data_IF_053355092968
#
_entry.id   IF_053355092968
#
_cell.length_a   1.000
_cell.length_b   1.000
_cell.length_c   1.000
_cell.angle_alpha   90.00
_cell.angle_beta   90.00
_cell.angle_gamma   90.00
#
_symmetry.space_group_name_H-M   'P 1'
#
loop_
_entity.id
_entity.type
_entity.pdbx_description
1 polymer ?
#
# COMPACT_ATOMS: atom_id res chain seq x y z
N UNK A 1 -17.21 18.63 -7.83
CA UNK A 1 -17.29 16.92 -8.26
C UNK A 1 -17.37 16.10 -7.33
N UNK A 2 -18.12 15.07 -7.52
CA UNK A 2 -18.82 14.36 -6.51
C UNK A 2 -17.76 12.84 -6.94
N UNK A 3 -17.55 12.00 -5.45
CA UNK A 3 -16.88 10.76 -5.89
C UNK A 3 -18.07 10.06 -4.57
N UNK A 4 -18.29 8.66 -5.31
CA UNK A 4 -19.28 7.90 -4.10
C UNK A 4 -18.31 7.03 -3.55
N UNK A 5 -17.41 6.69 -3.92
CA UNK A 5 -16.59 5.60 -2.60
C UNK A 5 -14.98 6.17 -3.25
N UNK A 6 -14.52 6.20 -2.09
CA UNK A 6 -12.74 6.23 -2.46
C UNK A 6 -12.52 5.17 -1.31
N UNK A 7 -11.57 4.50 -1.66
CA UNK A 7 -10.44 3.44 -0.39
C UNK A 7 -9.04 3.98 -1.08
N UNK A 8 -8.61 3.50 -0.06
CA UNK A 8 -7.03 3.76 0.49
C UNK A 8 -6.45 2.90 1.38
N UNK A 9 -5.40 2.44 0.43
CA UNK A 9 -4.49 1.76 1.29
C UNK A 9 -2.72 2.41 1.21
N UNK A 10 -2.41 2.85 2.69
CA UNK A 10 -1.52 3.82 2.72
C UNK A 10 -0.25 2.74 3.34
N UNK A 11 0.40 2.38 2.31
CA UNK A 11 1.48 1.24 2.26
C UNK A 11 2.58 2.00 2.35
N UNK A 12 3.99 1.34 3.22
CA UNK A 12 5.10 2.12 3.43
C UNK A 12 5.93 2.74 2.12
N UNK A 13 5.81 2.03 0.89
CA UNK A 13 6.42 2.08 0.06
C UNK A 13 5.45 2.62 -1.07
N UNK A 14 4.36 2.49 -1.30
CA UNK A 14 3.63 2.99 -2.27
C UNK A 14 2.01 3.26 -1.66
N UNK A 15 1.54 4.43 -2.22
CA UNK A 15 0.39 4.82 -1.87
C UNK A 15 -1.17 3.92 -2.58
N UNK A 16 -1.91 3.19 -2.63
CA UNK A 16 -2.88 2.96 -3.89
C UNK A 16 -4.29 3.86 -2.99
N UNK A 17 -5.10 3.71 -4.31
CA UNK A 17 -6.62 4.52 -3.84
C UNK A 17 -7.09 3.68 -5.34
N UNK A 18 -8.44 3.82 -4.92
CA UNK A 18 -9.70 2.75 -5.62
C UNK A 18 -10.17 4.44 -5.78
N UNK A 19 -10.63 5.42 -6.60
CA UNK A 19 -11.69 6.38 -6.60
C UNK A 19 -12.83 5.65 -7.47
N UNK A 20 -14.19 5.67 -7.12
CA UNK A 20 -15.27 5.08 -7.84
C UNK A 20 -14.42 4.00 -9.14
N UNK A 21 -13.70 3.35 -8.78
CA UNK A 21 -12.80 1.82 -9.41
C UNK A 21 -11.84 2.77 -10.41
N UNK A 22 -11.19 3.75 -10.29
CA UNK A 22 -10.14 4.34 -11.25
C UNK A 22 -9.03 3.89 -9.77
N UNK A 23 -7.91 3.35 -10.43
CA UNK A 23 -6.55 3.25 -9.61
C UNK A 23 -5.36 4.30 -10.21
N UNK A 24 -4.80 4.69 -8.98
CA UNK A 24 -4.35 5.56 -8.27
C UNK A 24 -3.72 5.14 -7.85
N UNK A 25 -1.92 5.14 -8.28
CA UNK A 25 -0.84 4.50 -6.97
C UNK A 25 0.38 5.78 -7.36
N UNK A 26 0.85 6.00 -5.86
CA UNK A 26 1.99 6.89 -5.81
C UNK A 26 2.85 6.40 -5.24
N UNK A 27 4.05 7.07 -5.29
CA UNK A 27 5.23 6.36 -3.83
C UNK A 27 4.64 6.98 -2.77
N UNK A 28 5.12 6.43 -1.56
CA UNK A 28 4.62 7.10 -0.66
C UNK A 28 5.53 8.40 0.05
N UNK A 29 6.66 8.48 -0.82
CA UNK A 29 7.32 9.67 -0.80
C UNK A 29 6.82 11.12 -0.61
N UNK A 30 7.26 11.75 0.67
CA UNK A 30 6.40 13.22 1.11
C UNK A 30 7.21 14.02 1.49
N UNK A 31 7.82 14.80 0.82
CA UNK A 31 8.71 15.71 1.48
C UNK A 31 7.84 17.63 1.67
N UNK A 32 8.70 17.52 2.69
CA UNK A 32 7.80 19.24 3.37
C UNK A 32 9.13 20.18 2.48
N UNK A 33 8.78 21.26 2.08
CA UNK A 33 9.79 22.29 1.56
C UNK A 33 9.16 23.37 1.83
N UNK A 34 9.97 24.81 2.32
CA UNK A 34 9.44 25.86 2.28
C UNK A 34 8.72 26.50 1.05
N UNK A 35 7.91 27.59 1.40
CA UNK A 35 7.29 28.49 0.40
C UNK A 35 8.34 28.77 -0.75
N UNK A 36 9.48 29.12 -0.48
CA UNK A 36 10.17 30.00 -1.31
C UNK A 36 10.68 28.75 -2.27
N UNK A 37 10.81 27.62 -2.03
CA UNK A 37 11.21 26.68 -2.19
C UNK A 37 10.38 26.07 -3.43
N UNK A 38 9.18 26.18 -2.97
CA UNK A 38 7.96 25.89 -3.65
C UNK A 38 7.42 26.37 -5.01
N UNK A 39 7.17 28.10 -4.66
CA UNK A 39 7.40 29.10 -5.48
C UNK A 39 8.59 29.16 -6.68
N UNK A 40 9.70 28.74 -6.27
CA UNK A 40 10.69 28.61 -7.23
C UNK A 40 10.26 27.09 -8.05
N UNK A 41 9.85 25.69 -7.35
CA UNK A 41 10.61 24.45 -7.75
C UNK A 41 9.98 24.40 -9.02
N UNK A 42 8.77 24.30 -9.65
CA UNK A 42 8.75 24.21 -11.51
C UNK A 42 8.60 25.62 -11.97
N UNK A 43 9.58 25.19 -12.97
CA UNK A 43 9.79 26.47 -14.33
C UNK A 43 8.66 25.92 -15.02
N UNK A 44 8.54 25.05 -15.46
CA UNK A 44 7.26 24.87 -16.50
C UNK A 44 6.03 24.57 -16.31
N UNK A 45 5.24 24.92 -17.20
CA UNK A 45 3.81 24.82 -17.08
C UNK A 45 3.53 23.65 -17.82
N UNK A 46 2.30 23.01 -17.77
CA UNK A 46 1.74 21.70 -17.75
C UNK A 46 0.55 21.53 -18.05
N UNK A 47 0.21 20.98 -19.84
CA UNK A 47 -1.36 21.20 -20.03
C UNK A 47 -2.03 19.81 -19.95
N UNK A 48 -1.35 18.52 -19.33
CA UNK A 48 -2.25 17.57 -19.69
C UNK A 48 -2.54 17.61 -18.41
N UNK A 49 -3.28 17.17 -17.72
CA UNK A 49 -3.65 16.71 -16.29
C UNK A 49 -3.18 15.77 -15.89
N UNK A 50 -3.21 14.52 -16.67
CA UNK A 50 -1.91 13.51 -16.24
C UNK A 50 -0.83 13.50 -16.11
N UNK A 51 -0.27 14.70 -16.18
CA UNK A 51 1.09 14.83 -15.72
C UNK A 51 1.21 14.95 -14.20
N UNK A 52 0.56 15.94 -13.61
CA UNK A 52 0.40 16.34 -12.42
C UNK A 52 0.79 15.44 -11.60
N UNK A 53 0.28 13.87 -11.98
CA UNK A 53 0.47 12.78 -10.72
C UNK A 53 2.01 12.86 -10.91
N UNK A 54 2.97 13.04 -11.74
CA UNK A 54 4.50 13.20 -11.81
C UNK A 54 5.21 14.49 -11.22
N UNK A 55 4.24 15.32 -11.00
CA UNK A 55 4.89 16.96 -10.63
C UNK A 55 3.88 17.42 -9.42
N UNK A 56 3.39 16.37 -8.56
CA UNK A 56 2.38 17.45 -7.33
C UNK A 56 3.17 17.55 -6.64
N UNK A 57 2.91 19.47 -6.61
CA UNK A 57 3.04 19.79 -5.44
C UNK A 57 1.80 20.86 -4.64
N UNK A 58 1.54 20.28 -3.72
CA UNK A 58 0.48 21.27 -2.67
C UNK A 58 0.88 21.66 -1.41
N UNK A 59 0.00 22.17 -1.21
CA UNK A 59 -0.07 22.75 0.38
C UNK A 59 -1.74 22.63 0.71
N UNK A 60 -1.22 22.70 2.01
CA UNK A 60 -2.60 22.60 2.97
C UNK A 60 -2.09 22.93 4.50
N UNK A 61 -2.77 23.38 5.35
CA UNK A 61 -3.09 23.46 6.45
C UNK A 61 -3.02 21.84 7.69
N UNK A 62 -1.94 21.38 7.91
CA UNK A 62 -2.48 20.20 9.02
C UNK A 62 -3.36 20.17 10.07
N UNK A 63 -4.43 19.04 10.32
CA UNK A 63 -5.24 19.62 10.92
C UNK A 63 -5.18 19.45 12.38
N UNK A 64 -5.13 20.77 13.23
CA UNK A 64 -4.51 21.21 14.59
C UNK A 64 -3.59 22.10 14.19
N UNK A 65 -3.27 22.65 13.29
CA UNK A 65 -2.49 23.28 12.91
C UNK A 65 -2.68 24.45 12.66
N UNK A 66 -1.94 26.01 12.46
CA UNK A 66 -2.52 27.29 12.74
C UNK A 66 -1.64 27.63 10.81
N UNK A 67 -0.71 26.95 10.88
CA UNK A 67 0.22 27.12 9.80
C UNK A 67 0.27 26.66 8.72
N UNK A 68 -0.07 26.99 7.10
CA UNK A 68 0.03 26.19 5.91
C UNK A 68 1.48 25.85 5.54
N UNK A 69 1.61 24.75 5.35
CA UNK A 69 2.43 23.81 4.78
C UNK A 69 2.78 23.59 3.45
N UNK A 70 4.19 23.60 2.92
CA UNK A 70 4.21 22.74 1.77
C UNK A 70 4.83 21.40 1.04
N UNK A 71 4.06 20.81 0.11
CA UNK A 71 4.53 19.42 -0.11
C UNK A 71 5.06 18.80 -1.35
N UNK A 72 6.22 18.65 -1.52
CA UNK A 72 6.43 17.77 -2.82
C UNK A 72 5.74 16.36 -2.20
N UNK A 73 5.32 15.53 -3.44
CA UNK A 73 4.48 14.43 -3.35
C UNK A 73 4.84 13.43 -4.56
N UNK A 74 5.11 11.99 -4.14
CA UNK A 74 5.24 10.86 -4.76
C UNK A 74 6.84 10.94 -5.89
N UNK A 75 6.37 10.85 -7.20
CA UNK A 75 7.63 10.93 -8.03
C UNK A 75 8.32 12.24 -7.93
N UNK A 76 7.74 13.12 -7.65
CA UNK A 76 8.73 14.44 -7.37
C UNK A 76 9.39 14.16 -5.84
N UNK A 77 8.62 14.47 -4.99
CA UNK A 77 9.39 13.87 -3.42
C UNK A 77 10.58 13.10 -3.62
N UNK A 78 10.52 12.13 -4.44
CA UNK A 78 11.64 10.49 -4.45
C UNK A 78 12.77 11.27 -5.30
N UNK A 79 12.50 12.08 -5.79
CA UNK A 79 13.77 13.36 -6.37
C UNK A 79 14.64 14.12 -5.67
N UNK A 80 14.29 14.37 -4.56
CA UNK A 80 14.29 15.23 -2.94
C UNK A 80 15.43 14.24 -1.90
N UNK A 81 16.27 15.01 -2.23
CA UNK A 81 17.47 14.62 -1.47
C UNK A 81 17.13 13.47 0.19
N UNK A 82 16.13 14.11 0.96
CA UNK A 82 15.03 13.96 2.03
C UNK A 82 14.52 12.75 1.70
N UNK A 83 14.17 12.64 0.82
CA UNK A 83 12.99 11.14 0.12
C UNK A 83 13.07 9.98 1.04
N UNK A 84 14.12 9.68 1.46
CA UNK A 84 14.08 8.10 2.11
C UNK A 84 13.80 8.40 3.33
N UNK A 85 13.93 9.91 3.97
CA UNK A 85 14.49 9.44 5.51
C UNK A 85 12.81 8.76 6.42
N UNK A 86 11.58 8.15 5.68
CA UNK A 86 10.57 7.79 6.70
C UNK A 86 10.59 6.56 6.21
N UNK A 87 11.84 5.44 5.18
CA UNK A 87 11.96 4.63 4.72
C UNK A 87 12.48 3.28 5.88
N UNK A 88 13.02 4.03 6.66
CA UNK A 88 13.70 3.61 7.48
C UNK A 88 12.64 2.70 9.46
N UNK A 89 11.52 4.03 9.25
CA UNK A 89 11.00 4.10 10.04
C UNK A 89 9.62 3.93 9.84
N UNK A 90 8.98 2.84 10.80
CA UNK A 90 7.44 2.79 11.13
C UNK A 90 7.24 4.40 11.37
N UNK A 91 6.42 5.14 10.77
CA UNK A 91 5.49 6.08 11.26
C UNK A 91 3.91 6.23 11.77
N UNK A 92 3.71 6.50 12.79
CA UNK A 92 2.49 6.42 12.90
C UNK A 92 1.50 6.55 12.35
N UNK A 93 0.78 5.96 11.43
CA UNK A 93 -0.31 6.08 10.13
C UNK A 93 -1.29 7.31 10.63
N UNK A 94 -1.98 7.26 12.71
CA UNK A 94 -2.58 7.83 12.65
C UNK A 94 -2.07 9.26 13.00
N UNK A 95 -0.67 9.91 13.57
CA UNK A 95 -0.52 11.45 13.57
C UNK A 95 0.32 11.98 12.51
N UNK A 96 0.89 10.82 11.71
CA UNK A 96 2.04 11.11 10.50
C UNK A 96 1.15 12.18 9.71
N UNK A 97 1.79 13.26 9.23
CA UNK A 97 0.88 13.98 7.67
C UNK A 97 0.57 13.31 6.50
N UNK A 98 2.03 12.76 6.62
CA UNK A 98 2.07 11.68 5.24
C UNK A 98 0.91 10.63 4.36
N UNK A 99 -0.31 10.41 5.39
CA UNK A 99 -1.21 9.57 4.79
C UNK A 99 -2.23 10.47 3.85
N UNK A 100 -2.01 11.84 5.43
CA UNK A 100 -3.20 12.54 4.90
C UNK A 100 -3.05 13.51 4.16
N UNK A 101 -1.56 14.19 3.90
CA UNK A 101 -0.83 14.79 2.42
C UNK A 101 -1.18 13.50 0.90
N UNK A 102 -1.15 12.46 1.56
CA UNK A 102 -1.44 11.62 -0.14
C UNK A 102 -2.83 11.36 -0.15
N UNK A 103 -3.34 11.45 0.40
CA UNK A 103 -5.12 11.56 0.42
C UNK A 103 -5.73 12.85 -0.31
N UNK A 104 -4.71 14.07 -0.01
CA UNK A 104 -5.21 15.16 -0.49
C UNK A 104 -4.57 15.27 -1.66
N UNK A 105 -3.56 14.44 -2.11
CA UNK A 105 -3.07 14.87 -3.36
C UNK A 105 -3.88 13.63 -4.47
N UNK A 106 -4.24 12.51 -4.14
CA UNK A 106 -4.92 11.86 -4.36
C UNK A 106 -6.03 12.22 -5.30
N UNK A 107 -6.68 13.30 -4.26
CA UNK A 107 -7.96 13.82 -4.96
C UNK A 107 -7.92 14.93 -5.83
N UNK A 108 -6.55 15.55 -5.43
CA UNK A 108 -6.36 17.21 -6.35
C UNK A 108 -6.14 16.23 -7.86
N UNK A 109 -5.30 14.97 -7.82
CA UNK A 109 -5.18 14.28 -8.97
C UNK A 109 -6.19 13.83 -9.93
N UNK A 110 -7.04 12.82 -9.11
CA UNK A 110 -8.41 12.52 -9.69
C UNK A 110 -9.55 13.81 -9.95
N UNK A 111 -9.17 14.88 -9.52
CA UNK A 111 -10.18 16.00 -10.07
C UNK A 111 -9.67 16.47 -11.25
N UNK A 112 -8.56 16.88 -11.18
CA UNK A 112 -7.56 17.41 -12.52
C UNK A 112 -7.85 16.58 -13.76
N UNK A 113 -7.55 15.45 -13.84
CA UNK A 113 -8.07 14.21 -14.68
C UNK A 113 -9.61 14.19 -15.28
N UNK A 114 -10.56 14.28 -14.35
CA UNK A 114 -11.94 14.17 -14.43
C UNK A 114 -13.18 15.74 -14.48
N UNK A 115 -12.38 16.74 -14.26
CA UNK A 115 -12.48 18.18 -14.41
C UNK A 115 -13.22 18.38 -15.92
N UNK A 116 -14.61 18.22 -16.14
CA UNK A 116 -15.12 19.19 -17.76
C UNK A 116 -14.78 20.72 -17.22
N UNK A 117 -13.66 21.28 -18.38
CA UNK A 117 -13.48 22.67 -18.03
C UNK A 117 -14.78 23.56 -17.95
N UNK A 118 -16.04 23.44 -18.00
CA UNK A 118 -17.17 23.69 -17.57
C UNK A 118 -17.39 24.03 -16.50
N UNK A 119 -17.27 23.05 -15.92
CA UNK A 119 -17.49 23.16 -14.31
C UNK A 119 -16.58 23.98 -13.46
N UNK A 120 -16.69 25.29 -13.27
CA UNK A 120 -15.91 25.93 -12.12
C UNK A 120 -15.61 26.05 -10.80
N UNK A 121 -16.39 24.75 -10.75
CA UNK A 121 -16.60 24.19 -9.02
C UNK A 121 -15.60 23.48 -8.33
N UNK A 122 -14.77 24.24 -7.80
CA UNK A 122 -13.38 23.47 -7.27
C UNK A 122 -13.89 23.24 -5.98
N UNK A 123 -14.81 22.30 -5.66
CA UNK A 123 -15.50 21.51 -4.66
C UNK A 123 -15.43 20.25 -5.01
N UNK A 124 -15.15 19.16 -3.85
CA UNK A 124 -14.93 17.57 -4.33
C UNK A 124 -15.61 16.96 -2.56
N UNK A 125 -17.11 16.52 -3.27
CA UNK A 125 -17.93 15.97 -1.80
C UNK A 125 -17.28 14.14 -2.14
N UNK A 126 -17.09 13.48 -1.38
CA UNK A 126 -16.82 12.40 -0.59
C UNK A 126 -17.93 11.70 -0.28
N UNK A 127 -18.83 10.93 -0.61
CA UNK A 127 -19.51 10.27 -0.07
C UNK A 127 -19.01 9.36 1.04
N UNK A 128 -18.37 8.25 0.77
CA UNK A 128 -18.15 7.77 1.76
C UNK A 128 -16.45 7.16 1.42
N UNK A 129 -15.30 7.92 2.08
CA UNK A 129 -13.79 7.48 2.61
C UNK A 129 -13.74 5.98 3.41
N UNK A 130 -12.68 5.32 2.95
CA UNK A 130 -12.55 4.17 3.37
C UNK A 130 -11.49 3.98 3.66
N UNK A 131 -10.14 3.49 4.71
CA UNK A 131 -9.05 3.46 4.58
C UNK A 131 -8.71 2.32 5.42
N UNK A 132 -7.33 1.79 6.41
CA UNK A 132 -7.26 0.68 6.92
C UNK A 132 -5.68 0.93 8.31
N UNK A 133 -5.36 0.37 8.68
CA UNK A 133 -4.57 0.50 9.38
C UNK A 133 -3.80 -1.14 9.67
N UNK A 134 -1.97 -1.23 9.67
CA UNK A 134 -1.66 -2.05 9.98
C UNK A 134 -1.82 -2.73 11.59
N UNK A 135 -1.53 -4.02 11.34
CA UNK A 135 -1.73 -4.76 12.97
C UNK A 135 -0.86 -4.35 14.09
N UNK A 136 0.18 -3.83 14.00
CA UNK A 136 1.38 -3.74 14.46
C UNK A 136 0.88 -2.19 15.01
N UNK A 137 0.19 -1.36 14.75
CA UNK A 137 0.08 -0.09 14.92
C UNK A 137 -1.48 -0.29 16.07
N UNK A 138 -2.42 -1.31 15.43
CA UNK A 138 -3.77 -1.36 15.91
C UNK A 138 -3.25 -2.12 17.32
N UNK A 139 -2.25 -2.74 17.69
CA UNK A 139 -1.79 -3.62 18.11
C UNK A 139 -1.15 -2.46 19.62
N UNK A 140 -0.89 -0.90 19.45
CA UNK A 140 -0.59 -0.62 20.45
C UNK A 140 -1.78 -0.19 21.45
N UNK A 141 -2.77 -0.02 20.87
CA UNK A 141 -4.46 0.31 21.66
C UNK A 141 -5.09 -0.92 22.55
N UNK A 142 -5.88 -0.86 23.29
CA UNK A 142 -6.45 -1.79 24.19
C UNK A 142 -7.52 -2.66 23.29
N UNK A 143 -8.61 -1.25 22.39
CA UNK A 143 -9.44 -2.09 21.42
C UNK A 143 -8.82 -1.35 19.93
N UNK A 144 -8.87 -2.53 18.88
CA UNK A 144 -8.58 -2.00 17.53
C UNK A 144 -9.64 -0.87 17.11
N UNK A 145 -10.85 -0.51 17.62
CA UNK A 145 -11.81 0.36 17.47
C UNK A 145 -11.17 1.74 17.45
N UNK A 146 -10.37 1.85 18.79
CA UNK A 146 -10.06 2.73 19.08
C UNK A 146 -9.02 3.74 18.16
N UNK A 147 -8.04 3.23 17.53
CA UNK A 147 -6.97 3.51 16.51
C UNK A 147 -7.88 3.50 15.21
N UNK A 148 -8.97 2.55 14.97
CA UNK A 148 -9.52 2.59 13.49
C UNK A 148 -10.38 4.42 13.76
N UNK A 149 -10.97 4.49 14.90
CA UNK A 149 -11.72 5.69 14.41
C UNK A 149 -10.68 6.77 14.62
N UNK A 150 -9.96 6.89 15.59
CA UNK A 150 -9.22 7.78 15.29
C UNK A 150 -8.32 8.02 14.60
N UNK A 151 -8.04 7.01 13.34
CA UNK A 151 -7.67 7.58 11.64
C UNK A 151 -8.82 7.81 10.72
N UNK A 152 -9.89 7.31 10.95
CA UNK A 152 -10.91 7.64 10.28
C UNK A 152 -11.92 9.42 10.47
N UNK A 153 -11.52 9.64 11.69
CA UNK A 153 -11.64 10.93 12.46
C UNK A 153 -10.81 12.05 11.27
N UNK A 154 -9.47 12.06 11.29
CA UNK A 154 -8.70 12.66 10.63
C UNK A 154 -9.18 12.91 8.93
N UNK A 155 -9.64 12.18 8.42
CA UNK A 155 -10.32 12.14 7.08
C UNK A 155 -12.22 12.51 6.91
N UNK A 156 -12.61 12.82 8.30
CA UNK A 156 -13.83 13.28 8.08
C UNK A 156 -14.35 14.49 8.02
N UNK A 157 -14.87 15.24 7.38
CA UNK A 157 -15.56 16.74 7.60
C UNK A 157 -14.81 17.34 6.33
N UNK A 158 -14.49 18.81 6.54
CA UNK A 158 -13.81 19.93 5.70
C UNK A 158 -12.64 19.55 5.44
N UNK A 159 -11.85 19.69 4.11
CA UNK A 159 -10.26 19.74 3.90
C UNK A 159 -9.93 21.02 2.88
N UNK A 160 -8.96 21.29 2.57
CA UNK A 160 -8.53 22.65 1.77
C UNK A 160 -7.64 21.84 1.37
N UNK A 161 -6.88 22.07 0.58
CA UNK A 161 -5.45 21.87 -0.45
C UNK A 161 -5.34 22.52 -1.88
N UNK A 162 -4.02 23.53 -1.24
CA UNK A 162 -4.01 24.52 -3.12
C UNK A 162 -3.04 23.47 -3.86
N UNK A 163 -2.85 23.03 -5.52
CA UNK A 163 -2.23 22.73 -5.94
C UNK A 163 -1.36 24.11 -6.45
N UNK A 164 0.02 23.52 -6.35
CA UNK A 164 1.10 24.36 -7.09
C UNK A 164 1.46 24.33 -8.62
N UNK A 165 1.15 23.71 -8.71
CA UNK A 165 1.72 22.89 -10.17
C UNK A 165 1.39 24.05 -11.40
N UNK A 166 2.39 24.22 -11.97
CA UNK A 166 2.20 25.39 -13.14
C UNK A 166 1.12 24.64 -14.13
N UNK A 167 0.32 25.66 -14.57
CA UNK A 167 -0.60 25.07 -15.44
C UNK A 167 -1.93 24.14 -15.16
N UNK A 168 -2.01 23.84 -13.65
CA UNK A 168 -2.83 23.46 -12.99
C UNK A 168 -3.45 24.02 -11.03
N UNK A 169 -2.85 24.98 -11.33
CA UNK A 169 -3.31 25.65 -10.09
C UNK A 169 -4.48 26.07 -9.44
N UNK A 170 -4.79 25.61 -8.54
CA UNK A 170 -6.17 26.09 -7.95
C UNK A 170 -6.17 25.50 -6.38
N UNK A 171 -7.28 25.99 -5.54
CA UNK A 171 -7.33 25.72 -4.40
C UNK A 171 -8.78 25.05 -4.51
N UNK A 172 -8.34 23.32 -3.83
CA UNK A 172 -9.73 22.60 -3.61
C UNK A 172 -10.67 22.59 -2.30
N UNK A 173 -11.77 22.47 -2.50
CA UNK A 173 -12.63 21.97 -0.86
C UNK A 173 -12.95 20.63 -1.08
N UNK A 174 -12.59 19.91 -0.47
CA UNK A 174 -12.45 18.56 -0.03
C UNK A 174 -13.61 18.00 1.18
N UNK A 175 -15.19 17.77 0.83
CA UNK A 175 -15.79 17.54 2.24
C UNK A 175 -16.01 15.90 1.76
N UNK A 176 -15.97 15.23 2.73
CA UNK A 176 -16.01 13.96 3.09
C UNK A 176 -17.16 13.35 4.65
N UNK A 177 -18.24 13.08 3.72
CA UNK A 177 -19.37 13.02 4.56
C UNK A 177 -19.39 11.42 5.80
N UNK A 178 -18.87 10.63 5.41
CA UNK A 178 -18.61 9.39 5.78
C UNK A 178 -17.19 8.63 5.70
N UNK A 179 -16.11 9.07 6.88
CA UNK A 179 -14.97 8.02 6.33
C UNK A 179 -14.98 7.04 7.80
N UNK A 180 -14.03 5.72 7.85
CA UNK A 180 -14.36 4.43 7.94
C UNK A 180 -13.09 3.93 7.60
N UNK A 181 -12.64 3.23 8.92
CA UNK A 181 -11.14 2.42 8.79
C UNK A 181 -11.07 1.33 9.59
N UNK A 182 -10.47 0.03 8.30
CA UNK A 182 -10.83 -0.78 8.57
C UNK A 182 -9.25 -1.90 9.21
N UNK A 183 -9.09 -3.04 9.24
CA UNK A 183 -7.76 -3.76 9.48
C UNK A 183 -6.83 -4.27 8.29
N UNK A 184 -5.73 -3.89 7.99
CA UNK A 184 -5.01 -4.21 7.01
C UNK A 184 -4.58 -5.54 7.10
N UNK A 185 -4.30 -6.33 6.24
CA UNK A 185 -4.44 -8.13 6.13
C UNK A 185 -5.52 -8.43 6.28
N UNK A 186 -6.76 -8.29 7.09
CA UNK A 186 -7.61 -8.98 7.86
C UNK A 186 -8.89 -8.72 6.63
N UNK A 187 -8.77 -7.50 6.21
CA UNK A 187 -9.86 -7.10 5.43
C UNK A 187 -9.83 -7.91 3.73
N UNK A 188 -8.81 -7.99 3.61
CA UNK A 188 -7.92 -8.80 2.61
C UNK A 188 -9.13 -10.23 1.55
N UNK A 189 -9.43 -10.57 3.20
CA UNK A 189 -10.38 -11.58 3.03
C UNK A 189 -11.73 -11.52 2.33
N UNK A 190 -12.15 -10.36 2.37
CA UNK A 190 -13.19 -9.92 1.62
C UNK A 190 -13.31 -10.15 -0.07
N UNK A 191 -11.81 -9.41 -0.57
CA UNK A 191 -11.74 -10.05 -2.00
C UNK A 191 -11.30 -10.87 -2.13
N UNK A 192 -10.82 -12.39 -1.65
CA UNK A 192 -10.41 -13.33 -1.88
C UNK A 192 -12.42 -13.96 -2.17
N UNK A 193 -13.07 -13.48 -0.91
CA UNK A 193 -14.63 -14.14 -0.84
C UNK A 193 -15.29 -13.93 -1.77
N UNK A 194 -15.19 -12.60 -2.74
CA UNK A 194 -16.31 -11.76 -3.28
C UNK A 194 -15.71 -11.11 -4.60
N UNK A 195 -16.54 -10.75 -5.40
CA UNK A 195 -16.14 -10.10 -6.60
C UNK A 195 -16.58 -8.60 -6.45
N UNK A 196 -16.64 -7.73 -7.61
CA UNK A 196 -17.18 -6.31 -6.92
C UNK A 196 -18.65 -6.11 -7.47
N UNK A 197 -19.26 -7.23 -7.85
CA UNK A 197 -20.47 -7.16 -8.01
C UNK A 197 -21.13 -8.45 -6.91
N UNK A 198 -20.29 -8.21 -5.80
CA UNK A 198 -20.44 -8.74 -4.14
C UNK A 198 -20.75 -10.37 -4.24
N UNK A 199 -20.56 -11.09 -5.73
CA UNK A 199 -21.01 -12.50 -5.83
C UNK A 199 -19.33 -13.33 -5.34
N UNK A 200 -19.94 -14.76 -4.89
CA UNK A 200 -18.81 -15.34 -4.21
C UNK A 200 -17.85 -15.91 -5.31
N UNK A 201 -17.02 -15.99 -5.04
CA UNK A 201 -15.80 -16.83 -5.71
C UNK A 201 -15.57 -17.65 -5.68
N UNK A 202 -15.16 -18.48 -6.72
CA UNK A 202 -15.56 -20.06 -6.79
C UNK A 202 -14.14 -20.76 -6.51
N UNK A 203 -13.17 -19.78 -6.59
CA UNK A 203 -11.47 -20.32 -5.83
C UNK A 203 -11.55 -20.19 -5.00
N UNK A 204 -12.42 -18.97 -3.55
CA UNK A 204 -12.39 -19.46 -2.41
C UNK A 204 -13.02 -20.82 -1.81
N UNK A 205 -13.69 -21.46 -2.71
CA UNK A 205 -14.09 -22.78 -1.91
C UNK A 205 -13.36 -23.89 -1.31
N UNK A 206 -12.02 -23.41 -1.96
CA UNK A 206 -10.62 -24.16 -1.33
C UNK A 206 -10.20 -23.77 0.27
N UNK A 207 -11.01 -22.77 0.56
CA UNK A 207 -10.70 -22.84 2.30
C UNK A 207 -11.86 -23.11 3.38
N UNK A 208 -12.63 -23.50 2.62
CA UNK A 208 -14.14 -23.97 3.44
C UNK A 208 -14.11 -24.90 4.35
N UNK A 209 -12.97 -25.79 4.84
CA UNK A 209 -12.38 -26.54 5.81
C UNK A 209 -11.12 -26.31 5.91
N UNK A 210 -10.84 -25.18 5.78
CA UNK A 210 -9.56 -25.28 6.33
C UNK A 210 -9.16 -23.71 7.00
N UNK A 211 -8.55 -23.72 8.37
CA UNK A 211 -8.36 -22.41 9.12
C UNK A 211 -7.33 -21.77 7.79
N UNK A 212 -7.39 -20.46 7.89
CA UNK A 212 -6.20 -20.00 6.42
C UNK A 212 -5.65 -18.85 7.37
N UNK A 213 -3.93 -18.70 7.17
CA UNK A 213 -2.91 -17.73 7.51
C UNK A 213 -3.22 -16.86 6.39
N UNK A 214 -3.45 -15.50 6.63
CA UNK A 214 -3.08 -14.25 5.86
C UNK A 214 -2.22 -13.71 5.86
N UNK A 215 -0.70 -13.93 5.03
CA UNK A 215 0.29 -12.96 4.75
C UNK A 215 0.25 -12.14 4.22
N UNK A 216 0.19 -10.56 5.14
CA UNK A 216 0.38 -9.74 4.15
C UNK A 216 1.88 -8.91 3.96
N UNK A 217 2.73 -9.14 3.04
CA UNK A 217 4.04 -8.62 2.89
C UNK A 217 4.35 -7.76 2.79
N UNK A 218 4.36 -6.46 3.74
CA UNK A 218 4.71 -5.09 2.79
C UNK A 218 6.07 -4.36 2.80
N UNK A 219 6.32 -3.68 2.50
CA UNK A 219 7.87 -3.08 2.57
C UNK A 219 8.08 -3.41 4.04
N UNK A 220 7.96 -2.49 4.58
CA UNK A 220 8.13 -2.23 6.35
C UNK A 220 7.49 -3.17 7.24
N UNK A 221 6.72 -3.75 6.65
CA UNK A 221 6.11 -4.32 8.07
C UNK A 221 5.58 -5.94 7.48
N UNK A 222 4.97 -6.80 8.05
CA UNK A 222 4.64 -8.17 7.98
C UNK A 222 3.66 -8.41 8.68
N UNK A 223 2.25 -8.67 8.46
CA UNK A 223 0.99 -8.71 9.07
C UNK A 223 -0.03 -9.50 9.13
N UNK A 224 -0.03 -11.17 9.67
CA UNK A 224 -0.49 -12.00 9.66
C UNK A 224 -1.88 -12.34 10.78
N UNK A 225 -2.75 -12.54 9.45
CA UNK A 225 -4.16 -12.96 10.56
C UNK A 225 -4.63 -14.41 9.90
N UNK A 226 -4.89 -15.00 10.81
CA UNK A 226 -5.52 -16.31 10.81
C UNK A 226 -7.04 -16.25 11.19
N UNK A 227 -8.04 -16.59 9.82
CA UNK A 227 -9.18 -16.33 9.84
C UNK A 227 -9.36 -17.93 9.69
N UNK A 228 -10.61 -18.35 10.76
CA UNK A 228 -11.39 -19.82 10.75
C UNK A 228 -11.87 -20.15 9.17
N UNK A 229 -11.86 -21.72 9.19
CA UNK A 229 -12.53 -21.95 8.32
C UNK A 229 -13.54 -21.31 7.28
N UNK A 230 -13.49 -21.17 5.81
CA UNK A 230 -14.41 -20.44 5.40
C UNK A 230 -14.18 -18.81 5.20
N UNK A 231 -12.71 -18.41 5.44
CA UNK A 231 -12.26 -17.24 5.42
C UNK A 231 -13.19 -16.14 6.28
N UNK A 232 -13.87 -16.94 7.88
CA UNK A 232 -14.32 -16.40 8.67
C UNK A 232 -13.61 -15.10 9.10
N UNK A 233 -14.12 -13.83 9.57
CA UNK A 233 -13.44 -13.13 10.70
C UNK A 233 -12.79 -13.67 11.81
N UNK A 234 -11.67 -12.98 12.45
CA UNK A 234 -10.77 -13.88 13.49
C UNK A 234 -11.46 -14.02 14.91
N UNK A 235 -10.57 -14.88 15.46
CA UNK A 235 -12.03 -15.36 16.60
C UNK A 235 -11.55 -13.99 17.80
N UNK A 236 -10.50 -13.34 18.03
CA UNK A 236 -9.94 -12.64 19.09
C UNK A 236 -8.35 -11.88 18.42
N UNK A 237 -7.95 -11.36 19.26
CA UNK A 237 -6.93 -10.75 18.79
C UNK A 237 -5.77 -10.79 18.60
N UNK A 238 -5.75 -12.09 19.16
CA UNK A 238 -4.41 -13.22 18.74
C UNK A 238 -4.34 -13.88 17.76
N UNK A 239 -5.39 -14.17 16.87
CA UNK A 239 -5.70 -14.35 15.77
C UNK A 239 -4.76 -13.00 14.67
N UNK A 240 -4.33 -12.42 15.07
CA UNK A 240 -4.11 -11.34 14.72
C UNK A 240 -2.65 -10.68 14.64
N UNK A 241 -1.65 -11.15 13.65
CA UNK A 241 -0.16 -10.42 14.69
C UNK A 241 0.82 -9.70 13.71
N UNK A 242 1.89 -8.99 13.73
CA UNK A 242 2.44 -8.50 12.99
C UNK A 242 3.90 -9.50 13.37
N UNK A 243 4.94 -9.95 12.39
CA UNK A 243 5.88 -10.07 12.68
C UNK A 243 7.17 -9.02 12.51
N UNK A 244 7.74 -8.99 14.49
CA UNK A 244 8.25 -8.22 14.91
C UNK A 244 9.66 -8.27 13.83
N UNK A 245 10.31 -6.91 13.77
CA UNK A 245 11.86 -7.00 13.22
C UNK A 245 12.39 -7.68 12.02
N UNK A 246 11.15 -7.90 11.18
CA UNK A 246 11.50 -8.44 9.81
C UNK A 246 10.94 -7.35 9.00
N UNK A 247 11.49 -6.75 8.09
CA UNK A 247 11.34 -5.65 7.11
C UNK A 247 11.94 -6.09 5.53
N UNK A 248 11.58 -6.34 4.26
CA UNK A 248 11.73 -6.24 3.41
C UNK A 248 12.55 -5.52 2.85
N UNK A 249 12.14 -3.71 3.40
CA UNK A 249 13.03 -2.71 2.91
C UNK A 249 14.40 -2.78 3.88
N UNK A 250 14.65 -3.08 4.74
CA UNK A 250 15.41 -3.27 5.77
C UNK A 250 16.74 -4.56 4.85
N UNK A 251 15.94 -5.80 4.70
CA UNK A 251 16.75 -6.66 3.68
C UNK A 251 17.39 -6.28 3.04
N UNK A 252 16.87 -5.64 2.03
CA UNK A 252 17.56 -5.24 0.85
C UNK A 252 18.25 -4.05 0.70
N UNK A 253 17.72 -3.08 1.75
CA UNK A 253 19.26 -1.78 1.78
C UNK A 253 20.56 -2.68 2.05
N UNK A 254 20.40 -3.62 3.34
CA UNK A 254 21.87 -4.46 3.71
C UNK A 254 22.41 -4.72 2.19
N UNK A 255 21.15 -5.28 1.72
CA UNK A 255 22.11 -6.51 0.43
C UNK A 255 23.02 -5.13 -0.47
N UNK A 256 21.96 -4.01 -0.73
CA UNK A 256 22.71 -3.24 -1.50
C UNK A 256 23.99 -2.15 -1.14
N UNK A 257 24.00 -1.88 0.25
CA UNK A 257 25.27 -1.62 1.29
C UNK A 257 26.77 -2.65 1.05
N UNK A 258 26.18 -4.01 1.01
CA UNK A 258 27.18 -5.02 1.01
C UNK A 258 27.48 -5.26 -0.45
N UNK A 259 26.49 -4.87 -1.22
CA UNK A 259 26.75 -5.64 -2.54
C UNK A 259 26.50 -4.70 -4.19
N UNK A 260 26.13 -4.03 -3.83
CA UNK A 260 25.47 -3.03 -4.97
C UNK A 260 25.62 -1.10 -4.40
N UNK A 261 26.42 -1.17 -3.63
CA UNK A 261 26.74 0.68 -3.50
C UNK A 261 27.08 1.14 -4.48
N UNK A 262 27.97 0.52 -5.09
CA UNK A 262 28.68 1.44 -6.50
C UNK A 262 27.51 1.53 -7.77
N UNK A 263 26.50 0.40 -7.86
CA UNK A 263 25.44 0.46 -8.86
C UNK A 263 24.40 1.40 -8.23
N UNK A 264 23.75 1.45 -7.16
CA UNK A 264 22.34 2.15 -6.48
C UNK A 264 22.91 2.86 -5.70
N UNK A 265 22.73 4.66 -5.42
CA UNK A 265 22.94 5.90 -4.63
C UNK A 265 22.36 5.26 -3.57
N UNK A 266 20.91 4.81 -3.70
CA UNK A 266 20.14 5.10 -2.96
C UNK A 266 19.12 3.44 -2.72
N UNK A 267 18.28 3.16 -1.72
CA UNK A 267 17.64 2.05 -0.90
C UNK A 267 16.52 2.26 -2.40
N UNK A 268 15.96 3.08 -2.74
CA UNK A 268 14.67 3.19 -3.72
C UNK A 268 14.74 3.38 -4.87
N UNK A 269 15.99 3.46 -5.52
CA UNK A 269 16.89 3.09 -7.16
C UNK A 269 16.91 1.37 -6.91
N UNK A 270 16.85 0.65 -6.09
CA UNK A 270 17.27 -0.47 -6.06
C UNK A 270 16.00 -1.13 -6.10
N UNK A 271 15.47 -1.30 -4.97
CA UNK A 271 13.74 -1.55 -5.20
C UNK A 271 13.25 -1.32 -6.11
N UNK A 272 13.10 -0.38 -6.85
CA UNK A 272 12.57 0.36 -7.94
C UNK A 272 12.94 -1.07 -9.19
N UNK A 273 14.49 -1.30 -9.18
CA UNK A 273 15.12 -2.12 -9.77
C UNK A 273 14.82 -3.44 -9.55
N UNK A 274 14.45 -4.31 -8.97
CA UNK A 274 13.45 -5.15 -8.43
C UNK A 274 12.60 -5.53 -8.75
N UNK A 275 11.71 -4.21 -8.35
CA UNK A 275 10.24 -4.48 -8.72
C UNK A 275 10.30 -4.23 -10.18
N UNK A 276 11.07 -3.68 -11.31
CA UNK A 276 10.83 -3.55 -12.25
C UNK A 276 11.82 -5.06 -12.83
N UNK A 277 11.80 -5.62 -12.59
CA UNK A 277 12.89 -7.01 -13.08
C UNK A 277 12.75 -8.03 -12.26
N UNK A 278 11.90 -8.25 -11.30
CA UNK A 278 11.86 -9.74 -10.74
C UNK A 278 11.12 -10.65 -11.35
N UNK A 279 10.38 -9.99 -12.24
CA UNK A 279 9.74 -11.78 -13.44
C UNK A 279 10.27 -11.61 -14.48
N UNK A 280 11.41 -11.05 -14.72
CA UNK A 280 11.96 -11.32 -15.73
C UNK A 280 13.03 -12.63 -15.46
N UNK A 281 13.44 -13.02 -16.47
CA UNK A 281 14.27 -14.36 -16.74
C UNK A 281 15.97 -13.73 -15.83
N UNK A 282 16.50 -12.73 -16.19
CA UNK A 282 17.13 -12.26 -16.24
C UNK A 282 17.04 -10.78 -15.53
N UNK A 283 18.05 -10.18 -14.16
CA UNK A 283 17.72 -8.39 -13.80
C UNK A 283 19.22 -7.75 -14.36
N UNK A 284 18.96 -7.28 -15.56
CA UNK A 284 20.30 -7.08 -15.78
C UNK A 284 20.02 -5.26 -15.66
N UNK A 285 20.77 -4.72 -15.33
CA UNK A 285 21.15 -3.45 -15.09
C UNK A 285 22.20 -2.92 -16.53
N UNK A 286 21.72 -1.76 -16.91
CA UNK A 286 22.56 -1.16 -18.25
C UNK A 286 22.47 0.57 -17.71
N UNK A 287 23.98 0.39 -17.64
CA UNK A 287 24.44 1.79 -17.80
C UNK A 287 24.31 2.56 -18.83
N UNK A 288 23.59 4.13 -18.21
CA UNK A 288 23.16 4.27 -19.23
C UNK A 288 24.29 5.75 -19.83
N UNK A 289 25.21 5.74 -19.33
CA UNK A 289 26.59 6.17 -20.24
C UNK A 289 26.90 5.57 -21.47
N UNK A 290 27.05 4.10 -20.93
CA UNK A 290 27.95 3.37 -21.95
C UNK A 290 26.93 2.15 -22.48
N UNK A 291 25.77 2.02 -22.02
CA UNK A 291 25.10 0.74 -22.68
C UNK A 291 25.63 -0.81 -22.30
N UNK A 292 26.62 -0.49 -20.98
CA UNK A 292 26.91 -1.79 -20.34
C UNK A 292 25.81 -2.41 -19.87
N UNK A 293 26.16 -3.94 -20.13
CA UNK A 293 25.39 -4.63 -19.19
C UNK A 293 25.54 -5.47 -18.16
N UNK A 294 24.88 -5.39 -17.22
CA UNK A 294 25.46 -6.39 -15.84
C UNK A 294 24.11 -7.24 -15.58
N UNK A 295 24.10 -8.62 -15.66
CA UNK A 295 23.59 -9.30 -14.84
C UNK A 295 23.50 -9.50 -13.08
N UNK A 296 22.68 -9.10 -12.13
CA UNK A 296 22.49 -9.22 -11.34
C UNK A 296 21.75 -10.32 -10.38
N UNK A 297 21.28 -10.85 -11.29
CA UNK A 297 20.24 -11.78 -11.31
C UNK A 297 20.35 -13.17 -9.53
N UNK A 298 21.66 -13.76 -9.91
CA UNK A 298 22.00 -14.64 -8.87
C UNK A 298 22.17 -14.36 -7.37
N UNK A 299 22.67 -12.95 -7.34
CA UNK A 299 23.39 -12.32 -6.06
C UNK A 299 21.30 -11.47 -5.61
N UNK A 300 20.57 -11.05 -6.44
CA UNK A 300 19.64 -10.79 -5.81
C UNK A 300 18.32 -12.20 -5.37
N UNK A 301 18.10 -12.77 -6.62
CA UNK A 301 17.55 -13.91 -5.99
C UNK A 301 17.69 -14.93 -4.93
N UNK A 302 19.07 -14.87 -4.70
CA UNK A 302 19.79 -15.65 -3.46
C UNK A 302 19.34 -15.13 -2.61
N UNK A 303 19.86 -13.93 -2.07
CA UNK A 303 18.93 -13.02 -1.41
C UNK A 303 17.69 -12.63 -0.70
N UNK A 304 16.91 -13.31 -2.22
CA UNK A 304 15.51 -13.10 -1.68
C UNK A 304 14.75 -14.31 -1.20
N UNK A 305 15.59 -15.77 -1.54
CA UNK A 305 15.77 -17.08 -0.95
C UNK A 305 16.11 -17.14 0.46
N UNK A 306 16.76 -16.25 0.92
CA UNK A 306 17.21 -16.24 2.14
C UNK A 306 16.40 -15.65 2.88
N UNK A 307 15.94 -14.37 2.87
CA UNK A 307 14.72 -13.58 2.93
C UNK A 307 13.41 -14.62 3.19
N UNK A 308 12.79 -15.37 2.20
CA UNK A 308 11.61 -16.15 2.59
C UNK A 308 11.84 -17.23 3.13
N UNK A 309 12.78 -17.99 3.47
CA UNK A 309 13.34 -18.83 4.30
C UNK A 309 13.07 -18.16 5.91
N UNK A 310 13.80 -17.01 5.99
CA UNK A 310 13.40 -16.84 7.65
C UNK A 310 11.72 -16.07 7.56
N UNK A 311 11.19 -15.87 6.61
CA UNK A 311 9.70 -15.50 6.51
C UNK A 311 9.07 -16.57 7.40
N UNK A 312 9.20 -17.74 6.17
CA UNK A 312 8.60 -18.83 6.61
C UNK A 312 8.69 -19.79 7.72
N UNK A 313 9.84 -19.50 8.66
CA UNK A 313 9.84 -20.26 10.04
C UNK A 313 9.67 -19.19 11.05
N UNK A 314 9.55 -17.94 10.43
CA UNK A 314 8.82 -17.02 11.65
C UNK A 314 7.35 -16.94 11.52
N UNK A 315 6.47 -17.04 10.56
CA UNK A 315 5.24 -17.48 10.23
C UNK A 315 4.96 -18.27 11.39
N UNK A 316 5.81 -19.66 11.20
CA UNK A 316 4.98 -21.19 11.81
C UNK A 316 5.41 -20.67 13.37
N UNK A 317 6.38 -19.79 13.48
CA UNK A 317 6.57 -19.59 14.81
C UNK A 317 5.45 -18.52 15.47
N UNK A 318 5.05 -17.70 14.67
CA UNK A 318 3.76 -16.82 15.53
C UNK A 318 2.78 -17.71 14.91
N UNK A 319 2.49 -18.26 14.15
CA UNK A 319 1.07 -18.63 13.46
C UNK A 319 1.26 -20.65 13.82
N UNK A 320 1.64 -21.27 14.70
CA UNK A 320 1.84 -22.80 14.65
C UNK A 320 0.49 -23.30 14.19
N UNK A 321 0.37 -24.37 13.29
CA UNK A 321 -0.50 -24.60 13.25
C UNK A 321 -0.97 -26.13 14.40
N UNK A 322 -1.94 -26.20 14.61
CA UNK A 322 -2.10 -27.56 15.37
C UNK A 322 -1.85 -29.22 14.89
N UNK A 323 -1.31 -29.65 15.67
CA UNK A 323 -0.57 -31.14 15.28
C UNK A 323 -1.50 -32.00 14.42
N UNK A 324 -3.22 -31.59 14.83
CA UNK A 324 -4.80 -32.18 13.76
C UNK A 324 -4.92 -31.54 12.81
N UNK A 325 -4.43 -30.24 12.66
CA UNK A 325 -4.62 -29.14 11.87
C UNK A 325 -3.64 -29.08 10.95
N UNK A 326 -4.25 -28.95 9.24
CA UNK A 326 -3.96 -28.81 8.21
C UNK A 326 -4.19 -26.44 7.88
N UNK A 327 -3.57 -26.24 7.90
CA UNK A 327 -3.79 -24.45 7.78
C UNK A 327 -3.37 -24.73 6.30
N UNK A 328 -3.94 -23.79 5.63
CA UNK A 328 -3.88 -23.09 4.15
C UNK A 328 -2.96 -21.72 4.94
N UNK A 329 -1.80 -21.34 3.75
CA UNK A 329 -1.67 -19.65 3.43
C UNK A 329 -1.81 -19.73 2.79
N UNK A 330 -2.04 -17.71 2.50
CA UNK A 330 -2.62 -16.79 1.64
C UNK A 330 -1.30 -15.67 1.26
N UNK A 331 -0.46 -15.71 0.12
CA UNK A 331 0.33 -14.49 0.12
C UNK A 331 0.12 -13.34 -0.43
N UNK A 332 0.48 -12.30 0.20
CA UNK A 332 -0.01 -10.94 -0.62
C UNK A 332 0.07 -10.06 -0.43
N UNK A 333 0.24 -8.49 -0.76
CA UNK A 333 0.67 -7.28 -0.33
C UNK A 333 2.00 -6.78 -1.03
N UNK A 334 2.00 -5.64 -1.05
CA UNK A 334 3.37 -4.97 -2.10
C UNK A 334 4.19 -5.91 -2.35
N UNK A 335 5.14 -6.75 -1.77
CA UNK A 335 6.50 -7.92 -1.85
C UNK A 335 6.29 -8.81 -1.91
N UNK A 336 4.88 -9.53 -1.73
CA UNK A 336 4.64 -11.04 -1.96
C UNK A 336 4.73 -11.52 -3.29
N UNK A 337 4.49 -10.30 -4.63
CA UNK A 337 4.74 -11.15 -5.74
C UNK A 337 6.54 -11.08 -6.22
N UNK A 338 6.80 -10.61 -5.41
CA UNK A 338 8.79 -10.29 -6.06
C UNK A 338 9.21 -11.43 -5.04
N UNK A 339 8.71 -11.83 -3.69
CA UNK A 339 8.84 -12.96 -3.16
C UNK A 339 8.00 -14.48 -3.79
N UNK A 340 7.53 -14.33 -4.81
CA UNK A 340 6.40 -15.62 -4.59
C UNK A 340 7.50 -16.91 -4.86
N UNK A 341 8.65 -16.61 -6.21
CA UNK A 341 9.46 -17.85 -6.54
C UNK A 341 9.87 -18.27 -5.41
N UNK A 342 10.56 -17.46 -4.61
CA UNK A 342 11.69 -17.83 -3.62
C UNK A 342 10.61 -18.15 -2.42
N UNK A 343 9.28 -17.86 -2.65
CA UNK A 343 8.69 -18.31 -1.39
C UNK A 343 8.46 -19.93 -1.82
N UNK A 344 8.16 -20.34 -3.09
CA UNK A 344 7.64 -21.32 -3.27
C UNK A 344 8.82 -22.60 -3.31
N UNK A 345 9.88 -22.15 -3.64
CA UNK A 345 10.82 -23.27 -3.82
C UNK A 345 11.68 -23.38 -1.94
N UNK A 346 11.69 -22.95 -1.39
CA UNK A 346 11.69 -22.62 0.22
C UNK A 346 10.69 -24.31 0.73
N UNK A 347 9.16 -23.38 0.30
CA UNK A 347 8.41 -24.19 1.06
C UNK A 347 8.15 -25.63 0.41
N UNK A 348 8.41 -26.00 -0.76
CA UNK A 348 8.86 -26.95 -1.75
C UNK A 348 9.57 -27.59 -1.19
N UNK A 349 11.00 -27.06 -0.61
CA UNK A 349 12.52 -27.90 -0.10
C UNK A 349 11.83 -28.48 1.20
N UNK A 350 11.07 -27.18 2.05
CA UNK A 350 10.97 -27.68 3.33
C UNK A 350 9.70 -28.96 3.61
N UNK A 351 8.63 -28.83 2.42
CA UNK A 351 7.45 -29.59 3.02
C UNK A 351 7.04 -30.47 1.83
N UNK A 352 7.93 -30.35 0.36
CA UNK A 352 7.44 -31.01 -1.03
C UNK A 352 6.48 -30.39 -1.98
N UNK A 353 6.70 -30.76 -2.81
CA UNK A 353 5.93 -30.22 -3.96
C UNK A 353 4.16 -29.78 -3.66
N UNK A 354 3.90 -31.29 -3.48
CA UNK A 354 2.42 -31.55 -2.99
C UNK A 354 1.85 -30.15 -1.91
N UNK A 355 2.65 -30.12 -0.56
CA UNK A 355 2.06 -29.37 0.31
C UNK A 355 2.56 -28.16 -0.44
N UNK A 356 3.30 -27.81 -0.54
CA UNK A 356 3.42 -25.97 -1.79
C UNK A 356 2.60 -25.66 -2.24
N UNK A 357 2.25 -26.60 -3.35
CA UNK A 357 0.81 -26.57 -4.59
C UNK A 357 -0.35 -26.20 -3.76
N UNK A 358 -0.61 -27.20 -3.03
CA UNK A 358 -2.18 -27.48 -2.18
C UNK A 358 -2.51 -26.16 -1.40
N UNK A 359 -1.29 -25.68 -0.47
CA UNK A 359 -1.41 -25.15 1.11
C UNK A 359 -1.01 -23.82 1.10
N UNK A 360 -0.16 -23.33 -0.15
CA UNK A 360 0.74 -22.13 -0.23
C UNK A 360 -0.05 -21.34 -1.02
N UNK A 361 -0.88 -20.46 -1.39
CA UNK A 361 -1.26 -19.86 -2.52
C UNK A 361 -1.08 -18.54 -2.48
N UNK A 362 -0.55 -18.17 -3.51
CA UNK A 362 -0.54 -17.27 -4.51
C UNK A 362 -1.89 -16.39 -5.50
N UNK A 363 -2.76 -15.22 -4.88
CA UNK A 363 -3.85 -15.39 -5.84
C UNK A 363 -3.40 -14.14 -6.99
N UNK A 364 -3.92 -13.77 -7.96
CA UNK A 364 -3.77 -12.94 -8.97
C UNK A 364 -4.00 -11.41 -8.30
N UNK A 365 -3.21 -10.19 -8.53
CA UNK A 365 -3.11 -9.22 -7.99
C UNK A 365 -3.19 -9.07 -6.45
N UNK A 366 -2.44 -10.29 -5.90
CA UNK A 366 -1.99 -10.34 -4.60
C UNK A 366 -1.58 -8.93 -4.17
N UNK A 367 -1.13 -8.32 -4.68
CA UNK A 367 -0.58 -6.75 -4.34
C UNK A 367 -1.49 -5.76 -3.75
N UNK A 368 -2.54 -6.16 -4.28
CA UNK A 368 -3.72 -5.00 -4.80
C UNK A 368 -4.94 -5.63 -3.33
N UNK A 369 -4.60 -6.70 -2.82
CA UNK A 369 -5.85 -7.56 -2.25
C UNK A 369 -6.30 -6.72 -0.94
N UNK A 370 -5.56 -6.20 -0.24
CA UNK A 370 -6.32 -4.98 0.99
C UNK A 370 -7.13 -4.17 0.42
N UNK A 371 -6.59 -3.50 -0.64
CA UNK A 371 -7.58 -2.48 -1.18
C UNK A 371 -9.17 -3.08 -1.77
N UNK A 372 -8.86 -4.00 -2.30
CA UNK A 372 -10.17 -5.06 -3.02
C UNK A 372 -10.57 -5.20 -1.50
N UNK A 373 -10.41 -5.23 -0.73
CA UNK A 373 -11.51 -5.73 0.19
C UNK A 373 -11.81 -4.45 0.88
N UNK A 374 -11.21 -3.29 0.66
CA UNK A 374 -11.73 -1.98 0.87
C UNK A 374 -13.50 -2.09 -0.36
N UNK A 375 -12.27 -1.93 -1.71
CA UNK A 375 -13.92 -2.03 -2.70
C UNK A 375 -14.72 -2.82 -2.42
N UNK A 376 -14.83 -4.26 -1.87
CA UNK A 376 -15.95 -5.14 -1.84
C UNK A 376 -16.54 -4.34 -0.55
N UNK A 377 -16.19 -4.07 0.55
CA UNK A 377 -16.95 -3.89 1.83
C UNK A 377 -17.21 -2.65 1.46
N UNK A 378 -16.91 -2.07 0.28
CA UNK A 378 -17.68 0.15 0.33
C UNK A 378 -18.85 -0.44 -0.87
N UNK A 379 -18.85 -1.19 -1.70
CA UNK A 379 -19.85 -1.33 -2.73
C UNK A 379 -21.29 -2.31 -1.65
N UNK A 380 -21.03 -3.22 -0.72
CA UNK A 380 -21.79 -3.44 0.17
C UNK A 380 -22.44 -2.45 0.53
N UNK A 381 -21.70 -1.46 1.42
CA UNK A 381 -22.15 -0.37 2.65
C UNK A 381 -23.14 0.31 1.79
N UNK A 382 -22.55 0.80 -0.06
CA UNK A 382 -23.08 1.87 -0.54
C UNK A 382 -24.84 0.84 -1.05
N UNK A 383 -24.79 0.06 -1.20
CA UNK A 383 -26.32 -0.81 -1.61
C UNK A 383 -27.03 -1.00 -0.26
N UNK A 384 -26.68 -0.93 0.72
CA UNK A 384 -27.31 -0.75 2.10
C UNK A 384 -27.82 0.88 2.20
N UNK A 385 -27.06 1.95 1.70
CA UNK A 385 -27.94 3.17 1.69
C UNK A 385 -29.08 3.37 0.71
N UNK A 386 -29.21 2.33 -0.92
CA UNK A 386 -29.92 2.67 -1.78
C UNK A 386 -31.05 1.64 -1.16
N UNK A 387 -31.13 1.13 -0.12
CA UNK A 387 -32.34 -0.09 -0.42
C UNK A 387 -33.22 0.61 1.15
N UNK A 388 -32.62 1.58 2.10
CA UNK A 388 -33.03 2.18 2.82
C UNK A 388 -33.54 3.47 2.32
#
# INVERSE_FOLDING_TARGET
MKITMMNKDSGNSLDMNLIDGFYIETPTNVVEISKDEADSHFVATITNPKELLSRLLISTTIPGEDTERFFLVGDEAAKHALANNHVNKLHDKITSPIPYVMFLSAVSFYHAINETRESDDNTVEIEYFQTMLPIWLLKRTAKFSEAQNAMAERFAGEHEVTIHTPGMEKTLKITVEKATCRIEGEIARLAIKKNFELEDREEARQFDNNDTVLVDIGGGTIDLVLSPAGLKSPKNRDSMQPIDKLSYLSHIEKLRKEKFLEKFSDLRSFETFIVNNFQKPKMELVDGNTGQRVDLTDKIRSSLKEFAKFLILKIQDVMPAPADKVYKYVYFGGVAPILETSIHEVIEEMYGAEIAQANHIFLPDSRKLNLYGLEVKSRGEMLQKTEK
#
